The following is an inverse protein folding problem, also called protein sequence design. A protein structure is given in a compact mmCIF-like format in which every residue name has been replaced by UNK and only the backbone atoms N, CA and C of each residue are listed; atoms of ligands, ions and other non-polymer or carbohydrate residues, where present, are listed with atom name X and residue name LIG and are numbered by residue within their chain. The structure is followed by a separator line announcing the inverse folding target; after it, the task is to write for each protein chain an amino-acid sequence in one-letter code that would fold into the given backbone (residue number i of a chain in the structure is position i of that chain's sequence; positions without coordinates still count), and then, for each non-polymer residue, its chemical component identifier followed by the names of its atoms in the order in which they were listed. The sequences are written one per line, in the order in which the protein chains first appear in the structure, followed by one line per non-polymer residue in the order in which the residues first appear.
data_IF_467788315332
#
_entry.id   IF_467788315332
#
_cell.length_a   1.000
_cell.length_b   1.000
_cell.length_c   1.000
_cell.angle_alpha   90.00
_cell.angle_beta   90.00
_cell.angle_gamma   90.00
#
_symmetry.space_group_name_H-M   'P 1'
#
loop_
_entity.id
_entity.type
_entity.pdbx_description
1 polymer ?
#
# COMPACT_ATOMS: atom_id res chain seq x y z
N UNK A 1 20.39 28.15 -25.79
CA UNK A 1 19.57 27.04 -25.72
C UNK A 1 20.69 25.63 -25.69
N UNK A 2 21.86 25.72 -25.19
CA UNK A 2 22.44 24.73 -25.11
C UNK A 2 23.23 24.07 -23.79
N UNK A 3 23.23 24.88 -22.54
CA UNK A 3 23.74 23.88 -20.90
C UNK A 3 22.67 23.07 -20.63
N UNK A 4 21.67 23.84 -20.62
CA UNK A 4 20.30 23.55 -19.84
C UNK A 4 19.55 22.33 -20.50
N UNK A 5 19.88 22.11 -22.30
CA UNK A 5 19.81 20.61 -22.86
C UNK A 5 20.57 19.78 -22.13
N UNK A 6 21.89 19.72 -22.59
CA UNK A 6 23.04 19.26 -22.32
C UNK A 6 22.58 18.58 -20.42
N UNK A 7 22.71 19.43 -19.60
CA UNK A 7 21.90 19.05 -18.18
C UNK A 7 20.88 18.02 -17.91
N UNK A 8 20.15 18.53 -18.77
CA UNK A 8 18.58 17.61 -18.98
C UNK A 8 18.65 16.00 -18.91
N UNK A 9 20.06 15.96 -20.73
CA UNK A 9 20.72 14.70 -21.02
C UNK A 9 21.36 14.19 -20.15
N UNK A 10 22.59 14.73 -19.26
CA UNK A 10 23.15 14.13 -18.74
C UNK A 10 22.73 13.52 -17.34
N UNK A 11 21.65 14.56 -16.91
CA UNK A 11 20.46 13.70 -15.75
C UNK A 11 19.50 12.45 -15.94
N UNK A 12 19.32 12.43 -17.20
CA UNK A 12 18.34 11.67 -17.91
C UNK A 12 19.17 10.38 -17.87
N UNK A 13 20.88 10.46 -18.83
CA UNK A 13 21.26 9.40 -18.51
C UNK A 13 22.04 8.75 -17.25
N UNK A 14 22.02 9.55 -16.64
CA UNK A 14 22.87 9.63 -14.66
C UNK A 14 21.52 8.30 -14.38
N UNK A 15 20.36 8.94 -14.49
CA UNK A 15 18.85 8.61 -14.19
C UNK A 15 18.78 7.03 -14.82
N UNK A 16 19.23 6.46 -16.09
CA UNK A 16 19.18 5.59 -16.41
C UNK A 16 19.77 4.90 -16.36
N UNK A 17 20.85 5.07 -16.15
CA UNK A 17 22.45 4.18 -15.36
C UNK A 17 22.21 3.92 -13.90
N UNK A 18 21.55 4.75 -13.15
CA UNK A 18 21.04 4.19 -11.82
C UNK A 18 20.39 2.78 -11.83
N UNK A 19 19.18 2.66 -12.38
CA UNK A 19 18.15 1.92 -13.36
C UNK A 19 19.22 0.72 -13.69
N UNK A 20 19.62 1.00 -14.45
CA UNK A 20 20.25 -0.57 -15.05
C UNK A 20 21.25 -0.89 -13.78
N UNK A 21 21.87 -0.59 -13.01
CA UNK A 21 22.32 -0.26 -11.65
C UNK A 21 21.85 -1.18 -10.72
N UNK A 22 20.39 -1.41 -11.02
CA UNK A 22 19.86 -1.77 -9.64
C UNK A 22 19.77 -3.48 -9.10
N UNK A 23 19.92 -3.66 -10.05
CA UNK A 23 21.01 -5.73 -9.64
C UNK A 23 21.86 -5.55 -9.11
N UNK A 24 22.81 -4.89 -8.89
CA UNK A 24 24.18 -4.81 -8.02
C UNK A 24 23.84 -3.80 -6.60
N UNK A 25 22.68 -3.16 -6.57
CA UNK A 25 22.75 -1.85 -5.80
C UNK A 25 21.52 -2.57 -4.67
N UNK A 26 22.11 -2.78 -3.65
CA UNK A 26 21.40 -3.89 -2.51
C UNK A 26 20.66 -2.99 -1.89
N UNK A 27 20.44 -1.51 -1.74
CA UNK A 27 18.72 -0.42 -1.81
C UNK A 27 17.85 -0.83 -2.70
N UNK A 28 18.54 -1.52 -3.91
CA UNK A 28 17.19 -1.86 -4.64
C UNK A 28 16.25 -3.37 -4.58
N UNK A 29 14.93 -3.52 -4.34
CA UNK A 29 14.26 -4.82 -4.60
C UNK A 29 14.55 -5.92 -5.20
N UNK A 30 15.61 -5.57 -6.51
CA UNK A 30 15.64 -6.36 -8.02
C UNK A 30 17.42 -6.74 -7.37
N UNK A 31 17.76 -6.62 -6.55
CA UNK A 31 19.34 -6.66 -6.11
C UNK A 31 19.89 -8.09 -6.18
N UNK A 32 20.49 -8.56 -7.26
CA UNK A 32 21.12 -9.97 -7.83
C UNK A 32 21.08 -10.99 -6.47
N UNK A 33 21.97 -10.61 -5.47
CA UNK A 33 21.23 -11.79 -4.28
C UNK A 33 19.91 -11.84 -3.43
N UNK A 34 19.67 -10.63 -3.21
CA UNK A 34 18.04 -11.09 -3.14
C UNK A 34 17.15 -11.82 -3.89
N UNK A 35 17.32 -11.76 -5.50
CA UNK A 35 17.02 -12.61 -6.32
C UNK A 35 17.44 -14.30 -6.08
N UNK A 36 18.74 -14.53 -6.16
CA UNK A 36 19.48 -15.32 -5.96
C UNK A 36 18.83 -16.26 -4.92
N UNK A 37 19.15 -15.38 -3.82
CA UNK A 37 18.09 -16.06 -2.11
C UNK A 37 17.02 -16.52 -2.29
N UNK A 38 16.29 -15.74 -3.45
CA UNK A 38 14.67 -16.21 -3.67
C UNK A 38 14.78 -17.27 -4.49
N UNK A 39 15.61 -17.69 -5.45
CA UNK A 39 15.17 -18.77 -6.13
C UNK A 39 16.20 -20.22 -5.32
N UNK A 40 17.20 -20.22 -4.88
CA UNK A 40 17.32 -21.17 -3.67
C UNK A 40 15.94 -21.49 -2.56
N UNK A 41 15.45 -20.52 -2.13
CA UNK A 41 13.85 -20.66 -1.47
C UNK A 41 13.04 -21.34 -2.30
N UNK A 42 12.86 -20.85 -3.31
CA UNK A 42 12.12 -21.59 -4.62
C UNK A 42 12.04 -22.80 -4.66
N UNK A 43 13.47 -23.14 -5.52
CA UNK A 43 13.99 -24.46 -5.37
C UNK A 43 14.04 -25.77 -4.48
N UNK A 44 14.41 -25.33 -3.27
CA UNK A 44 13.85 -25.91 -2.31
C UNK A 44 12.85 -26.30 -2.22
N UNK A 45 11.56 -25.42 -2.11
CA UNK A 45 10.18 -25.77 -2.16
C UNK A 45 10.03 -26.51 -3.22
N UNK A 46 10.37 -26.16 -4.55
CA UNK A 46 9.73 -27.19 -5.69
C UNK A 46 10.78 -28.48 -5.45
N UNK A 47 11.59 -28.94 -4.73
CA UNK A 47 11.97 -29.78 -4.31
C UNK A 47 11.11 -31.09 -3.74
N UNK A 48 10.63 -29.97 -2.55
CA UNK A 48 9.52 -30.68 -1.59
C UNK A 48 8.38 -30.66 -2.08
N UNK A 49 7.72 -29.97 -2.67
CA UNK A 49 6.44 -30.19 -4.11
C UNK A 49 6.97 -31.71 -4.37
N UNK A 50 7.56 -31.66 -5.18
CA UNK A 50 7.98 -32.68 -5.97
C UNK A 50 8.17 -34.52 -5.41
N UNK A 51 8.28 -34.09 -4.39
CA UNK A 51 8.65 -35.46 -3.33
C UNK A 51 6.81 -36.00 -3.05
N UNK A 52 6.28 -34.71 -2.43
CA UNK A 52 5.14 -35.15 -1.70
C UNK A 52 3.55 -35.43 -3.56
N UNK A 53 3.96 -34.78 -4.51
CA UNK A 53 3.25 -34.65 -5.43
C UNK A 53 3.27 -35.46 -6.63
N UNK A 54 3.51 -36.59 -6.09
CA UNK A 54 2.82 -38.18 -7.32
C UNK A 54 1.79 -37.80 -7.94
N UNK A 55 0.91 -36.96 -7.74
CA UNK A 55 0.00 -36.50 -7.58
C UNK A 55 -0.36 -35.65 -8.67
N UNK A 56 -0.45 -34.91 -10.23
CA UNK A 56 -0.81 -34.29 -11.02
C UNK A 56 -1.24 -32.92 -10.26
N UNK A 57 -0.53 -31.78 -10.20
CA UNK A 57 -0.76 -30.35 -10.53
C UNK A 57 -0.17 -29.43 -11.49
N UNK A 58 -0.35 -29.68 -12.60
CA UNK A 58 0.14 -28.80 -13.83
C UNK A 58 1.84 -27.72 -13.69
N UNK A 59 2.85 -28.18 -12.96
CA UNK A 59 3.89 -27.75 -12.96
C UNK A 59 5.48 -28.61 -13.01
N UNK A 60 5.03 -29.22 -14.04
CA UNK A 60 6.34 -30.63 -14.21
C UNK A 60 7.78 -30.23 -14.33
N UNK A 61 8.16 -28.60 -14.40
CA UNK A 61 9.50 -28.25 -14.06
C UNK A 61 9.69 -26.94 -13.37
N UNK A 62 10.81 -26.78 -12.42
CA UNK A 62 11.30 -25.49 -12.42
C UNK A 62 10.78 -24.39 -12.20
N UNK A 63 11.01 -23.99 -13.87
CA UNK A 63 10.49 -23.04 -15.13
C UNK A 63 9.30 -22.42 -14.54
N UNK A 64 8.31 -23.95 -14.74
CA UNK A 64 6.61 -23.95 -14.45
C UNK A 64 6.54 -23.03 -13.22
N UNK A 65 7.60 -23.80 -12.38
CA UNK A 65 7.47 -23.11 -10.80
C UNK A 65 7.55 -21.68 -10.84
N UNK A 66 8.45 -21.49 -11.81
CA UNK A 66 8.80 -19.99 -11.31
C UNK A 66 7.89 -19.02 -12.56
N UNK A 67 7.51 -19.64 -13.30
CA UNK A 67 6.59 -18.36 -14.09
C UNK A 67 5.16 -19.28 -14.77
N UNK A 68 3.97 -19.28 -13.65
CA UNK A 68 3.46 -20.12 -13.37
C UNK A 68 2.11 -19.74 -14.64
N UNK A 69 1.73 -20.42 -15.85
CA UNK A 69 0.77 -19.66 -16.94
C UNK A 69 -0.31 -18.83 -16.43
N UNK A 70 -0.99 -19.69 -15.76
CA UNK A 70 -2.12 -19.01 -14.75
C UNK A 70 -1.92 -17.30 -14.37
N UNK A 71 -0.83 -17.09 -13.88
CA UNK A 71 -0.21 -15.78 -13.45
C UNK A 71 0.21 -14.80 -14.44
N UNK A 72 1.28 -15.49 -15.65
CA UNK A 72 1.89 -14.59 -16.49
C UNK A 72 1.12 -14.46 -18.56
N UNK A 73 0.20 -15.26 -17.80
CA UNK A 73 -0.83 -15.18 -19.02
C UNK A 73 -2.23 -13.89 -18.43
N UNK A 74 -1.93 -13.48 -17.32
CA UNK A 74 -3.09 -12.83 -17.10
C UNK A 74 -2.81 -11.25 -17.32
N UNK A 75 -3.52 -10.49 -17.73
CA UNK A 75 -3.61 -8.89 -19.11
C UNK A 75 -2.75 -8.27 -17.57
N UNK A 76 -3.01 -8.06 -16.01
CA UNK A 76 -2.42 -7.79 -15.11
C UNK A 76 -1.32 -7.63 -14.68
N UNK A 77 -0.88 -9.27 -14.76
CA UNK A 77 0.72 -9.08 -14.90
C UNK A 77 1.49 -8.25 -15.62
N UNK A 78 1.20 -8.27 -16.84
CA UNK A 78 2.10 -7.46 -18.14
C UNK A 78 1.77 -5.99 -17.71
N UNK A 79 0.19 -5.42 -17.18
CA UNK A 79 0.49 -3.89 -16.86
C UNK A 79 1.20 -3.55 -15.82
N UNK A 80 1.55 -4.69 -14.85
CA UNK A 80 2.43 -4.85 -13.55
C UNK A 80 3.68 -4.36 -14.28
N UNK A 81 4.05 -5.06 -15.10
CA UNK A 81 5.58 -5.22 -15.53
C UNK A 81 5.81 -3.90 -16.26
N UNK A 82 4.67 -3.51 -16.85
CA UNK A 82 4.89 -2.64 -18.29
C UNK A 82 4.93 -1.16 -17.32
N UNK A 83 4.17 -0.94 -16.14
CA UNK A 83 4.19 0.14 -14.95
C UNK A 83 5.49 0.12 -14.42
N UNK A 84 5.97 -0.73 -14.12
CA UNK A 84 7.64 -0.90 -13.67
C UNK A 84 8.41 -0.46 -14.57
N UNK A 85 8.38 -0.74 -15.50
CA UNK A 85 9.11 -0.07 -16.95
C UNK A 85 8.81 1.11 -17.11
N UNK A 86 7.71 1.66 -17.28
CA UNK A 86 7.59 2.85 -17.54
C UNK A 86 7.41 3.75 -16.56
N UNK A 87 7.39 3.94 -15.36
CA UNK A 87 7.60 4.57 -14.02
C UNK A 87 9.33 4.71 -13.67
N UNK A 88 9.84 3.51 -14.01
CA UNK A 88 11.30 3.68 -13.77
C UNK A 88 12.40 4.34 -14.75
N UNK A 89 11.88 4.71 -16.29
CA UNK A 89 12.71 4.83 -17.40
C UNK A 89 11.92 6.16 -17.76
N UNK A 90 10.60 6.14 -17.68
CA UNK A 90 9.37 7.60 -18.17
C UNK A 90 9.14 8.56 -17.71
N UNK A 91 8.45 7.60 -16.32
CA UNK A 91 7.65 8.91 -15.14
C UNK A 91 8.28 9.21 -14.65
N UNK A 92 9.16 9.00 -14.02
CA UNK A 92 10.32 10.12 -13.46
C UNK A 92 10.59 11.47 -14.32
N UNK A 93 10.86 10.95 -15.59
CA UNK A 93 11.48 12.33 -16.22
C UNK A 93 9.98 13.35 -17.12
N UNK A 94 9.12 12.72 -16.94
CA UNK A 94 7.72 12.99 -17.86
C UNK A 94 6.91 13.82 -16.63
N UNK A 95 6.83 13.35 -15.22
CA UNK A 95 6.30 14.20 -14.22
C UNK A 95 7.50 15.21 -14.26
N UNK A 96 8.52 14.97 -14.10
CA UNK A 96 9.93 16.13 -13.59
C UNK A 96 9.70 17.55 -15.33
N UNK A 97 9.45 17.10 -16.33
CA UNK A 97 9.41 17.91 -17.29
C UNK A 97 7.98 18.61 -17.42
N UNK A 98 6.52 17.95 -17.35
CA UNK A 98 5.20 18.56 -17.45
C UNK A 98 4.88 18.91 -15.84
N UNK A 99 5.34 18.99 -14.49
CA UNK A 99 5.15 19.79 -13.46
C UNK A 99 6.26 20.35 -12.85
N UNK A 100 7.33 20.04 -12.81
CA UNK A 100 8.63 20.97 -12.26
C UNK A 100 8.86 21.96 -13.34
N UNK A 101 9.13 22.17 -14.51
CA UNK A 101 8.99 22.82 -15.85
C UNK A 101 8.03 24.32 -15.36
N UNK A 102 7.11 23.89 -15.66
CA UNK A 102 6.18 24.85 -15.24
C UNK A 102 6.00 25.85 -14.25
N UNK A 103 6.55 24.72 -12.81
CA UNK A 103 6.19 25.04 -11.52
C UNK A 103 7.77 26.20 -11.27
N UNK A 104 9.12 25.82 -11.43
CA UNK A 104 9.87 26.46 -11.80
C UNK A 104 10.15 27.91 -12.37
N UNK A 105 9.26 27.61 -13.78
CA UNK A 105 9.14 28.77 -14.40
C UNK A 105 7.76 30.11 -13.66
N UNK A 106 6.89 29.22 -13.04
CA UNK A 106 5.81 30.16 -12.08
C UNK A 106 6.96 30.80 -10.99
N UNK A 107 7.70 29.81 -10.14
CA UNK A 107 8.57 30.36 -9.23
C UNK A 107 9.36 31.69 -9.86
N UNK A 108 10.19 31.16 -11.01
CA UNK A 108 11.47 32.47 -11.44
C UNK A 108 9.90 33.53 -11.82
N UNK A 109 9.24 33.59 -12.27
CA UNK A 109 8.11 34.87 -12.24
C UNK A 109 7.45 35.84 -11.41
N UNK A 110 7.74 35.00 -10.03
CA UNK A 110 7.06 35.20 -9.12
C UNK A 110 8.18 35.80 -7.40
N UNK A 111 9.35 35.66 -7.54
CA UNK A 111 10.67 35.93 -7.08
C UNK A 111 11.48 36.87 -7.32
N UNK A 112 11.71 36.88 -8.54
CA UNK A 112 12.70 37.30 -9.86
C UNK A 112 13.42 36.55 -10.15
N UNK A 113 14.09 36.43 -11.28
CA UNK A 113 14.83 35.46 -11.58
C UNK A 113 16.25 34.84 -10.22
N UNK A 114 15.84 34.16 -9.58
CA UNK A 114 16.98 33.13 -8.65
C UNK A 114 17.20 32.05 -10.00
N UNK A 115 19.16 32.50 -10.12
CA UNK A 115 19.58 31.54 -11.01
C UNK A 115 19.44 30.07 -10.80
N UNK A 116 18.61 29.05 -11.09
CA UNK A 116 18.31 28.00 -10.63
C UNK A 116 19.78 26.95 -11.40
N UNK A 117 20.98 27.22 -11.20
CA UNK A 117 21.97 26.94 -11.55
C UNK A 117 22.56 25.71 -10.57
N UNK A 118 21.70 25.35 -9.34
CA UNK A 118 21.83 23.52 -9.13
C UNK A 118 20.59 22.71 -8.86
N UNK A 119 20.94 21.82 -9.49
CA UNK A 119 20.08 20.79 -10.15
C UNK A 119 19.62 20.11 -7.91
N UNK A 120 20.16 20.06 -7.54
CA UNK A 120 19.61 19.79 -6.18
C UNK A 120 18.82 20.58 -5.59
N UNK A 121 18.50 22.35 -5.91
CA UNK A 121 17.54 22.60 -5.07
C UNK A 121 16.41 23.00 -6.21
N UNK A 122 16.23 21.94 -7.20
CA UNK A 122 14.85 21.36 -7.63
C UNK A 122 14.74 20.54 -7.21
N UNK A 123 15.03 19.94 -6.69
CA UNK A 123 14.41 18.22 -5.59
C UNK A 123 13.36 18.41 -4.61
N UNK A 124 13.19 19.84 -4.15
CA UNK A 124 12.06 19.92 -3.17
C UNK A 124 10.52 19.94 -3.73
N UNK A 125 10.77 20.84 -5.18
CA UNK A 125 10.00 21.06 -5.59
C UNK A 125 8.64 19.95 -5.88
N UNK A 126 8.91 18.53 -6.95
CA UNK A 126 8.42 17.89 -7.13
C UNK A 126 8.11 17.12 -6.11
N UNK A 127 7.97 17.12 -4.62
CA UNK A 127 7.29 16.33 -4.12
C UNK A 127 6.25 17.57 -3.05
N UNK A 128 5.79 18.22 -3.27
CA UNK A 128 4.96 18.83 -2.09
C UNK A 128 4.00 18.57 -1.61
N UNK A 129 3.20 17.66 -2.15
CA UNK A 129 1.69 16.86 -2.04
C UNK A 129 2.42 15.58 -0.90
N UNK A 130 3.34 15.13 -1.33
CA UNK A 130 3.75 14.02 -0.25
C UNK A 130 4.74 15.29 0.82
N UNK A 131 5.80 15.83 0.46
CA UNK A 131 6.51 16.52 1.38
C UNK A 131 5.43 17.27 2.79
N UNK A 132 4.25 17.97 2.27
CA UNK A 132 3.84 18.51 3.39
C UNK A 132 3.01 17.63 4.52
N UNK A 133 2.23 16.87 3.60
CA UNK A 133 2.30 15.43 4.79
C UNK A 133 2.96 14.76 5.20
N UNK A 134 4.26 14.66 4.63
CA UNK A 134 5.16 13.54 5.63
C UNK A 134 5.91 14.85 6.35
N UNK A 135 6.18 15.70 6.08
CA UNK A 135 6.42 16.89 7.42
C UNK A 135 5.71 17.25 8.43
N UNK A 136 4.32 17.35 7.89
CA UNK A 136 3.50 17.04 9.40
C UNK A 136 3.87 15.66 9.84
N UNK A 137 3.31 14.62 9.36
CA UNK A 137 3.82 13.51 9.75
C UNK A 137 5.02 13.18 10.69
N UNK A 138 6.15 13.44 10.07
CA UNK A 138 7.45 13.08 10.52
C UNK A 138 7.55 14.12 11.90
N UNK A 139 7.41 15.56 11.79
CA UNK A 139 7.15 16.15 12.81
C UNK A 139 5.88 15.72 14.17
N UNK A 140 5.32 15.79 13.64
CA UNK A 140 4.28 14.70 15.06
C UNK A 140 4.86 13.45 15.56
N UNK A 141 5.25 12.54 14.58
CA UNK A 141 5.94 11.47 15.25
C UNK A 141 7.41 11.97 15.91
N UNK A 142 8.52 12.99 15.31
CA UNK A 142 9.23 13.54 16.07
C UNK A 142 8.90 14.17 17.69
N UNK A 143 7.99 15.20 17.47
CA UNK A 143 7.03 15.53 18.57
C UNK A 143 6.80 14.41 19.84
N UNK A 144 6.14 13.50 19.42
CA UNK A 144 5.04 12.58 20.06
C UNK A 144 6.33 11.50 20.53
N UNK A 145 7.19 11.12 19.84
CA UNK A 145 8.43 10.25 20.23
C UNK A 145 9.21 10.98 21.06
N UNK A 146 9.68 12.27 20.87
CA UNK A 146 10.21 12.95 21.71
C UNK A 146 9.49 13.36 23.54
N UNK A 147 8.34 13.91 23.48
CA UNK A 147 7.64 13.91 24.33
C UNK A 147 7.44 12.57 25.20
N UNK A 148 7.90 11.37 24.66
CA UNK A 148 7.37 10.27 25.40
C UNK A 148 8.61 9.67 25.70
N UNK A 149 9.89 9.73 25.03
CA UNK A 149 11.05 9.58 25.46
C UNK A 149 11.65 10.67 27.06
N UNK A 150 11.21 11.80 26.85
CA UNK A 150 11.43 13.42 27.57
C UNK A 150 10.97 12.56 29.24
N UNK A 151 9.56 11.97 29.27
CA UNK A 151 8.35 12.04 29.65
C UNK A 151 8.96 10.37 30.61
N UNK A 152 9.86 9.35 29.70
CA UNK A 152 10.36 8.51 30.26
C UNK A 152 11.58 8.59 30.90
N UNK A 153 12.31 9.38 30.47
CA UNK A 153 13.95 9.73 30.66
C UNK A 153 13.48 10.58 32.27
N UNK A 154 12.50 11.72 32.18
CA UNK A 154 12.30 12.14 33.48
C UNK A 154 11.58 11.49 34.94
N UNK A 155 10.89 10.32 34.51
CA UNK A 155 10.35 9.34 35.23
C UNK A 155 11.83 8.19 35.66
N UNK A 156 12.47 7.64 34.64
CA UNK A 156 13.65 6.64 35.29
C UNK A 156 15.36 7.03 35.51
N UNK A 157 15.15 8.15 35.37
CA UNK A 157 16.78 8.93 35.16
C UNK A 157 17.64 8.59 33.93
N UNK A 158 17.04 7.96 33.04
CA UNK A 158 18.36 7.00 31.89
C UNK A 158 17.04 6.86 30.55
N UNK A 159 18.03 7.15 29.83
CA UNK A 159 17.20 6.92 28.10
C UNK A 159 17.62 5.84 27.95
N UNK A 160 16.86 4.80 28.14
CA UNK A 160 16.88 2.96 27.20
C UNK A 160 18.04 3.44 25.97
N UNK A 161 18.64 2.80 25.67
CA UNK A 161 19.60 2.57 24.50
C UNK A 161 18.32 1.51 23.98
N UNK A 162 17.99 1.52 23.10
CA UNK A 162 17.31 0.27 22.01
C UNK A 162 18.56 -0.39 21.78
N UNK A 163 18.53 -1.67 22.16
CA UNK A 163 19.78 -2.44 21.38
C UNK A 163 19.22 -2.52 19.63
N UNK A 164 20.46 -2.85 19.32
CA UNK A 164 20.41 -2.84 17.57
C UNK A 164 21.15 -4.13 16.79
N UNK A 165 20.75 -4.70 16.17
CA UNK A 165 20.57 -5.44 15.31
C UNK A 165 20.92 -5.01 13.60
N UNK A 166 22.64 -5.49 13.69
CA UNK A 166 23.16 -4.39 11.95
C UNK A 166 22.36 -2.80 11.57
N UNK A 167 22.76 -2.28 13.39
CA UNK A 167 22.21 -1.05 12.74
C UNK A 167 20.27 -1.09 12.94
N UNK A 168 19.88 -2.10 13.10
CA UNK A 168 17.94 -1.82 13.64
C UNK A 168 17.95 -2.17 14.59
N UNK A 169 16.75 -1.33 15.35
CA UNK A 169 16.44 -1.14 16.68
C UNK A 169 16.16 -2.49 16.91
N UNK A 170 16.03 -3.13 17.94
CA UNK A 170 15.94 -4.66 17.60
C UNK A 170 14.16 -4.98 18.06
N UNK A 171 13.55 -3.89 18.70
CA UNK A 171 11.95 -4.24 19.07
C UNK A 171 11.36 -3.88 17.47
N UNK A 172 12.09 -2.39 16.37
CA UNK A 172 11.66 -2.56 15.16
C UNK A 172 11.94 -3.86 14.67
N UNK A 173 12.71 -4.53 14.19
CA UNK A 173 13.40 -5.54 13.46
C UNK A 173 12.42 -6.45 13.85
N UNK A 174 12.15 -6.86 14.82
CA UNK A 174 11.32 -8.10 15.07
C UNK A 174 9.92 -7.41 14.66
N UNK A 175 9.18 -5.97 14.96
CA UNK A 175 8.05 -5.80 14.28
C UNK A 175 7.58 -6.01 13.40
N UNK A 176 9.04 -5.44 12.25
CA UNK A 176 9.33 -6.11 10.89
C UNK A 176 8.82 -7.23 10.46
N UNK A 177 9.25 -8.47 11.06
CA UNK A 177 9.65 -9.87 11.14
C UNK A 177 7.75 -10.25 11.22
N UNK A 178 7.63 -9.97 12.42
CA UNK A 178 6.34 -10.83 12.87
C UNK A 178 4.94 -9.80 12.97
N UNK A 179 4.95 -8.38 12.75
CA UNK A 179 3.87 -7.70 12.69
C UNK A 179 3.63 -7.22 10.95
N UNK A 180 4.80 -6.03 11.12
CA UNK A 180 4.40 -5.93 9.37
C UNK A 180 4.34 -6.72 7.88
N UNK A 181 5.51 -7.76 8.19
CA UNK A 181 5.71 -8.45 6.82
C UNK A 181 4.71 -9.88 7.12
N UNK A 182 4.37 -10.84 8.13
CA UNK A 182 3.58 -11.69 8.71
C UNK A 182 2.09 -11.74 8.42
N UNK A 183 1.62 -10.63 8.83
CA UNK A 183 0.27 -10.07 8.35
C UNK A 183 -0.22 -9.84 6.76
N UNK A 184 0.94 -10.06 6.03
CA UNK A 184 0.65 -10.49 4.58
C UNK A 184 0.98 -11.84 4.20
N UNK A 185 1.45 -12.48 5.30
CA UNK A 185 1.50 -13.95 5.14
C UNK A 185 0.05 -14.38 4.85
N UNK A 186 -0.04 -15.69 3.74
CA UNK A 186 -1.30 -16.72 3.47
C UNK A 186 -1.87 -17.13 4.86
N UNK A 187 -0.78 -17.31 6.37
CA UNK A 187 -1.00 -17.88 7.27
C UNK A 187 -2.07 -17.11 8.11
N UNK A 188 -3.13 -17.83 8.45
CA UNK A 188 -4.13 -17.52 9.20
C UNK A 188 -4.13 -17.63 10.76
N UNK A 189 -3.65 -16.79 11.36
CA UNK A 189 -3.30 -16.56 12.54
C UNK A 189 -3.76 -15.51 13.23
N UNK A 190 -4.45 -15.69 14.49
CA UNK A 190 -5.63 -15.14 15.43
C UNK A 190 -5.02 -14.74 16.40
N UNK A 191 -5.03 -14.06 17.53
CA UNK A 191 -4.79 -13.82 19.03
C UNK A 191 -5.96 -14.47 19.91
N UNK A 192 -5.55 -15.10 20.68
CA UNK A 192 -6.72 -15.54 21.52
C UNK A 192 -7.23 -14.61 22.32
N UNK A 193 -8.72 -14.53 22.73
CA UNK A 193 -9.40 -13.67 23.34
C UNK A 193 -9.41 -12.10 23.19
N UNK A 194 -9.28 -11.67 24.40
CA UNK A 194 -8.89 -10.12 24.54
C UNK A 194 -7.43 -9.52 23.53
N UNK A 195 -7.14 -10.48 23.12
CA UNK A 195 -5.53 -9.59 22.67
C UNK A 195 -5.65 -9.42 21.02
N UNK A 196 -7.09 -10.03 20.26
CA UNK A 196 -6.81 -9.63 19.46
C UNK A 196 -8.05 -8.72 19.13
N UNK A 197 -8.43 -8.23 20.30
CA UNK A 197 -9.01 -6.82 20.27
C UNK A 197 -8.16 -5.54 20.37
N UNK A 198 -6.78 -5.70 20.75
CA UNK A 198 -6.14 -4.83 21.36
C UNK A 198 -5.13 -5.06 20.20
N UNK A 199 -3.98 -6.39 19.62
CA UNK A 199 -2.96 -6.28 18.71
C UNK A 199 -3.73 -6.58 17.15
N UNK A 200 -3.14 -6.52 16.29
CA UNK A 200 -3.63 -6.91 15.12
C UNK A 200 -2.76 -7.93 14.65
N UNK A 201 -3.45 -9.08 14.29
CA UNK A 201 -3.08 -10.23 13.75
C UNK A 201 -3.21 -10.44 12.26
N UNK A 202 -2.07 -11.24 11.90
CA UNK A 202 -2.59 -11.56 10.24
C UNK A 202 -3.92 -11.61 9.41
N UNK A 203 -4.47 -12.70 10.52
CA UNK A 203 -6.09 -12.63 10.30
C UNK A 203 -7.07 -11.78 10.37
N UNK A 204 -6.69 -10.71 11.43
CA UNK A 204 -6.99 -8.95 11.40
C UNK A 204 -7.05 -8.46 9.45
N UNK A 205 -5.86 -8.45 9.47
CA UNK A 205 -5.24 -8.07 8.38
C UNK A 205 -6.01 -8.56 7.09
N UNK A 206 -6.24 -9.71 6.86
CA UNK A 206 -7.05 -10.81 6.41
C UNK A 206 -8.54 -10.82 5.88
N UNK A 207 -9.06 -10.27 6.67
CA UNK A 207 -10.73 -9.51 6.96
C UNK A 207 -10.47 -8.47 6.36
N UNK A 208 -9.87 -7.80 7.01
CA UNK A 208 -9.98 -5.80 6.15
C UNK A 208 -9.56 -6.34 4.58
N UNK A 209 -9.10 -7.01 4.13
CA UNK A 209 -9.07 -7.51 2.63
C UNK A 209 -10.22 -8.44 1.99
N UNK A 210 -10.99 -8.95 2.77
CA UNK A 210 -12.17 -9.65 2.11
C UNK A 210 -12.87 -9.19 1.55
N UNK A 211 -13.38 -10.13 0.49
CA UNK A 211 -14.50 -9.64 -0.06
C UNK A 211 -15.89 -10.26 0.21
N UNK A 212 -15.73 -10.71 1.24
CA UNK A 212 -16.97 -11.08 2.11
C UNK A 212 -18.00 -10.27 2.47
N UNK A 213 -19.12 -9.70 1.69
CA UNK A 213 -19.89 -9.06 2.32
C UNK A 213 -20.45 -8.50 3.94
N UNK A 214 -19.75 -9.53 4.88
CA UNK A 214 -19.71 -9.53 6.22
C UNK A 214 -18.68 -8.46 6.56
N UNK A 215 -17.50 -8.59 6.33
CA UNK A 215 -15.99 -8.08 6.44
C UNK A 215 -16.16 -7.09 5.54
N UNK A 216 -16.81 -6.08 4.45
CA UNK A 216 -16.81 -5.02 3.93
C UNK A 216 -16.74 -3.94 5.09
N UNK A 217 -16.34 -2.92 5.24
CA UNK A 217 -16.15 -1.87 5.75
C UNK A 217 -15.57 -2.42 7.88
N UNK A 218 -14.73 -3.15 7.46
CA UNK A 218 -14.19 -3.74 8.96
C UNK A 218 -12.59 -3.15 9.10
N UNK A 219 -12.55 -3.73 9.72
CA UNK A 219 -10.73 -3.85 10.99
C UNK A 219 -10.08 -2.85 10.16
N UNK A 220 -10.59 -1.76 10.17
CA UNK A 220 -9.41 0.19 9.67
C UNK A 220 -8.21 -0.14 10.11
N UNK A 221 -8.41 0.17 11.40
CA UNK A 221 -7.02 -0.13 12.27
C UNK A 221 -5.62 -0.75 12.00
N UNK A 222 -4.64 0.04 11.62
CA UNK A 222 -3.46 -0.40 11.14
C UNK A 222 -2.80 -1.08 12.36
N UNK A 223 -2.69 -0.19 13.40
CA UNK A 223 -1.81 -0.69 14.47
C UNK A 223 -2.72 -1.28 15.92
N UNK A 224 -3.51 -0.74 16.60
CA UNK A 224 -4.33 -1.09 17.25
C UNK A 224 -6.17 -1.47 16.90
N UNK A 225 -6.86 -3.00 17.00
CA UNK A 225 -7.55 -3.14 16.77
C UNK A 225 -8.55 -2.13 18.23
N UNK A 226 -8.07 -2.04 18.94
CA UNK A 226 -9.28 -1.54 19.76
C UNK A 226 -9.78 0.05 19.38
N UNK A 227 -9.46 0.53 18.35
CA UNK A 227 -9.90 1.37 17.68
C UNK A 227 -11.21 0.95 16.80
N UNK A 228 -11.13 0.25 16.38
CA UNK A 228 -12.41 -0.82 15.87
C UNK A 228 -13.03 -0.97 16.56
N UNK A 229 -12.78 -1.58 17.79
CA UNK A 229 -13.32 -2.09 18.75
C UNK A 229 -14.56 -0.76 19.29
N UNK A 230 -13.78 0.38 19.74
CA UNK A 230 -14.53 1.28 20.12
C UNK A 230 -15.31 1.86 19.13
N UNK A 231 -15.04 2.16 17.87
CA UNK A 231 -15.73 2.42 16.86
C UNK A 231 -17.47 1.10 16.16
N UNK A 232 -17.08 0.44 16.55
CA UNK A 232 -18.03 -0.95 16.24
C UNK A 232 -17.84 -1.35 15.09
N UNK A 233 -16.36 -1.12 14.13
CA UNK A 233 -15.64 -1.67 12.90
C UNK A 233 -15.15 -2.91 13.37
N UNK A 234 -14.79 -3.43 14.21
CA UNK A 234 -13.87 -4.74 14.53
C UNK A 234 -14.84 -6.39 14.35
N UNK A 235 -13.98 -7.07 13.26
CA UNK A 235 -14.63 -8.39 13.52
C UNK A 235 -13.52 -9.76 13.17
N UNK A 236 -13.67 -10.16 14.09
CA UNK A 236 -13.00 -11.62 14.01
C UNK A 236 -13.72 -12.75 13.60
N UNK A 237 -13.69 -13.24 12.64
CA UNK A 237 -13.73 -15.00 12.06
C UNK A 237 -13.04 -15.97 13.30
N UNK A 238 -13.88 -16.92 13.51
CA UNK A 238 -13.16 -18.27 13.73
C UNK A 238 -12.23 -18.88 13.31
N UNK A 239 -12.18 -18.99 12.04
CA UNK A 239 -11.79 -19.64 11.17
C UNK A 239 -11.50 -18.36 9.82
N UNK A 240 -10.77 -19.16 8.42
CA UNK A 240 -10.93 -18.15 7.55
C UNK A 240 -11.56 -18.86 6.60
N UNK A 241 -12.44 -19.99 6.66
CA UNK A 241 -13.57 -20.35 5.38
C UNK A 241 -13.86 -19.65 4.86
N UNK A 242 -14.76 -18.65 4.96
CA UNK A 242 -15.42 -17.20 4.48
C UNK A 242 -14.38 -16.04 4.07
N UNK A 243 -13.43 -16.28 3.98
CA UNK A 243 -12.27 -14.88 3.74
C UNK A 243 -11.96 -15.34 2.52
N UNK A 244 -12.55 -14.23 1.16
CA UNK A 244 -11.93 -14.64 0.07
C UNK A 244 -10.98 -13.34 -0.56
N UNK A 245 -10.38 -13.16 -1.13
CA UNK A 245 -9.48 -12.14 -1.40
C UNK A 245 -9.92 -11.11 -2.44
N UNK A 246 -10.28 -10.41 -2.99
CA UNK A 246 -10.13 -9.17 -3.84
C UNK A 246 -11.58 -8.21 -3.83
N UNK A 247 -11.66 -7.77 -5.10
CA UNK A 247 -12.37 -6.51 -5.20
C UNK A 247 -13.58 -6.78 -4.92
N UNK A 248 -15.18 -6.42 -4.90
CA UNK A 248 -16.90 -6.63 -5.01
C UNK A 248 -16.75 -6.49 -6.02
N UNK A 249 -17.95 -7.07 -6.62
CA UNK A 249 -18.63 -6.59 -8.22
C UNK A 249 -19.14 -5.11 -8.04
N UNK A 250 -19.97 -4.98 -6.89
CA UNK A 250 -19.69 -3.44 -6.91
C UNK A 250 -18.77 -2.59 -7.08
N UNK A 251 -17.58 -2.64 -6.76
CA UNK A 251 -16.21 -2.20 -7.03
C UNK A 251 -15.63 -2.25 -8.33
N UNK A 252 -16.05 -3.41 -8.84
CA UNK A 252 -15.56 -3.78 -10.31
C UNK A 252 -16.27 -2.98 -11.35
N UNK A 253 -17.41 -2.38 -11.03
CA UNK A 253 -18.19 -1.67 -12.22
C UNK A 253 -17.62 -0.16 -12.18
N UNK A 254 -17.21 0.36 -12.71
CA UNK A 254 -17.15 1.65 -13.24
C UNK A 254 -16.79 2.99 -12.53
N UNK A 255 -16.69 2.96 -10.74
CA UNK A 255 -16.36 4.23 -9.76
C UNK A 255 -15.59 4.15 -9.63
N UNK A 256 -14.46 3.62 -10.01
CA UNK A 256 -13.03 3.97 -10.01
C UNK A 256 -11.98 4.21 -11.00
N UNK A 257 -12.77 3.43 -11.89
CA UNK A 257 -12.19 3.45 -13.45
C UNK A 257 -10.85 4.37 -13.71
N UNK A 258 -11.34 5.54 -13.38
CA UNK A 258 -9.98 6.61 -14.12
C UNK A 258 -9.75 7.19 -12.81
N UNK A 259 -8.29 7.68 -12.63
CA UNK A 259 -7.46 8.58 -11.89
C UNK A 259 -8.57 9.68 -11.68
N UNK A 260 -9.24 10.24 -11.91
CA UNK A 260 -10.19 11.44 -12.17
C UNK A 260 -11.24 11.33 -10.19
N UNK A 261 -11.78 9.87 -10.70
CA UNK A 261 -13.10 8.83 -10.44
C UNK A 261 -12.43 8.60 -9.16
N UNK A 262 -11.30 8.06 -8.90
CA UNK A 262 -10.50 7.67 -7.72
C UNK A 262 -10.34 8.96 -6.61
N UNK A 263 -9.93 10.18 -7.45
CA UNK A 263 -9.66 11.28 -5.93
C UNK A 263 -11.22 11.95 -6.38
N UNK A 264 -12.40 12.06 -6.73
CA UNK A 264 -13.60 12.89 -6.65
C UNK A 264 -14.46 12.18 -5.93
N UNK A 265 -14.88 10.74 -6.14
CA UNK A 265 -15.85 9.80 -5.71
C UNK A 265 -15.77 9.97 -3.97
N UNK A 266 -14.73 9.63 -3.76
CA UNK A 266 -14.80 9.70 -2.37
C UNK A 266 -15.52 10.97 -1.61
N UNK A 267 -15.14 12.16 -1.99
CA UNK A 267 -15.77 12.82 -1.72
C UNK A 267 -17.45 13.16 -1.80
N UNK A 268 -17.61 12.96 -3.30
CA UNK A 268 -19.11 13.24 -3.29
C UNK A 268 -19.91 11.83 -2.36
N UNK A 269 -19.21 10.56 -2.22
CA UNK A 269 -20.16 9.59 -1.38
C UNK A 269 -19.92 10.33 -0.07
N UNK A 270 -19.25 10.98 0.98
CA UNK A 270 -19.40 11.42 1.93
C UNK A 270 -20.25 12.59 2.11
N UNK A 271 -20.42 13.26 0.71
CA UNK A 271 -21.30 14.85 0.55
C UNK A 271 -22.51 13.45 0.84
N UNK A 272 -22.96 12.73 -0.37
CA UNK A 272 -24.45 11.92 -0.18
C UNK A 272 -24.92 11.59 0.99
N UNK A 273 -23.90 11.17 2.21
CA UNK A 273 -23.93 10.60 3.04
C UNK A 273 -24.55 11.84 4.26
N UNK A 274 -24.44 13.05 3.46
CA UNK A 274 -25.01 14.54 4.80
C UNK A 274 -25.71 14.90 4.23
N UNK A 275 -26.17 14.29 3.15
CA UNK A 275 -27.74 15.04 2.36
C UNK A 275 -28.89 14.26 3.00
N UNK A 276 -29.63 14.69 3.65
CA UNK A 276 -30.84 13.83 4.25
C UNK A 276 -31.53 12.93 2.78
N UNK A 277 -32.08 11.62 2.67
CA UNK A 277 -32.65 10.79 1.57
C UNK A 277 -33.68 12.08 1.57
N UNK A 278 -33.68 12.87 0.80
CA UNK A 278 -35.58 12.89 0.05
C UNK A 278 -36.14 11.60 -0.05
N UNK A 279 -36.86 11.44 0.96
CA UNK A 279 -37.85 10.32 0.65
C UNK A 279 -38.44 10.36 -0.31
N UNK A 280 -38.74 9.30 -1.19
CA UNK A 280 -39.19 8.97 -2.39
C UNK A 280 -40.62 8.29 -1.98
N UNK A 281 -41.19 9.38 -2.09
CA UNK A 281 -42.87 8.91 -1.47
C UNK A 281 -43.63 7.93 -2.87
N UNK A 282 -42.90 7.35 -3.57
CA UNK A 282 -43.22 6.14 -4.26
C UNK A 282 -43.29 4.38 -3.76
N UNK A 283 -42.40 4.14 -2.33
CA UNK A 283 -42.34 3.30 -1.91
C UNK A 283 -43.98 2.76 -1.05
N UNK A 284 -44.49 4.10 -0.38
CA UNK A 284 -45.16 3.79 0.82
C UNK A 284 -46.86 3.01 -0.20
N UNK A 285 -46.85 3.08 -1.83
CA UNK A 285 -48.20 2.57 -2.09
C UNK A 285 -47.65 1.31 -2.85
N UNK A 286 -46.88 0.75 -2.18
CA UNK A 286 -46.90 -0.82 -2.83
C UNK A 286 -46.76 -1.68 -2.13
N UNK A 287 -46.85 -1.24 -0.64
CA UNK A 287 -47.01 -2.13 0.54
C UNK A 287 -48.83 -2.01 0.76
N UNK A 288 -48.90 -1.13 0.84
CA UNK A 288 -50.72 -0.90 0.81
C UNK A 288 -51.12 -2.01 0.09
N UNK A 289 -50.85 -2.26 -1.26
CA UNK A 289 -51.78 -3.10 -2.25
C UNK A 289 -51.19 -4.82 -1.68
N UNK A 290 -50.62 -5.05 -1.18
CA UNK A 290 -50.28 -6.53 -1.17
C UNK A 290 -51.06 -7.45 0.66
N UNK A 291 -51.41 -5.90 1.42
CA UNK A 291 -52.33 -6.38 2.46
C UNK A 291 -53.71 -6.65 2.34
N UNK A 292 -54.16 -5.98 1.44
CA UNK A 292 -55.63 -6.11 1.10
C UNK A 292 -55.67 -7.44 0.37
N UNK A 293 -55.51 -8.63 0.03
CA UNK A 293 -56.12 -9.80 0.14
C UNK A 293 -57.10 -10.11 1.02
N UNK A 294 -58.87 -10.09 0.96
CA UNK A 294 -59.33 -10.82 2.37
C UNK A 294 -59.88 -12.12 1.29
N UNK A 295 -59.07 -13.00 2.69
CA UNK A 295 -58.97 -14.40 2.87
C UNK A 295 -60.61 -14.75 2.87
N UNK A 296 -60.96 -15.36 2.10
CA UNK A 296 -62.30 -16.64 1.58
C UNK A 296 -62.44 -17.32 2.90
#
# INVERSE_FOLDING_TARGET
MTQKLKSFVDSFLDHVMRVVAYPVDPNNRIFALYLLSSLVIVFAIYLVKRRKSDEADGESSFVGCLFPKRVWSHPSAWLDVRYFFFHQFIGHFLMLGLFAGPAALACSWTIGEVSVHDPSAAQPLVRWKGTVVAFVYNVGIGMGSGAVAGLFFNMMGYAPSLPSLLGVPILMFLFNVVGYNLRHSHVWLRWPGVWSKVFPSPAHHHVHHSCHPNHLDKNFAFMFPLWDVLFGTYIMPEDNKDVKFGVTEKDRGNELDTCVNLYVNPFKDAWRLYRPKRQSTAETHAEEEINHHPAE
#
